data_IF_229155989596
#
_entry.id   IF_229155989596
#
_cell.length_a   1.000
_cell.length_b   1.000
_cell.length_c   1.000
_cell.angle_alpha   90.00
_cell.angle_beta   90.00
_cell.angle_gamma   90.00
#
_symmetry.space_group_name_H-M   'P 1'
#
loop_
_entity.id
_entity.type
_entity.pdbx_description
1 polymer ?
#
# COMPACT_ATOMS: atom_id res chain seq x y z
N UNK A 1 12.16 -28.37 -3.05
CA UNK A 1 12.20 -27.42 -1.70
C UNK A 1 12.91 -28.61 -0.76
N UNK A 2 14.02 -28.52 -0.27
CA UNK A 2 14.43 -29.21 1.06
C UNK A 2 13.54 -28.76 2.28
N UNK A 3 12.89 -29.48 2.86
CA UNK A 3 12.47 -29.56 4.06
C UNK A 3 13.62 -29.18 5.71
N UNK A 4 12.89 -28.47 5.97
CA UNK A 4 13.40 -27.53 7.09
C UNK A 4 13.89 -28.88 8.07
N UNK A 5 13.72 -29.49 8.12
CA UNK A 5 13.74 -30.90 8.97
C UNK A 5 15.51 -31.53 8.69
N UNK A 6 15.99 -31.00 7.05
CA UNK A 6 16.83 -32.05 6.69
C UNK A 6 18.18 -31.01 6.42
N UNK A 7 18.01 -29.70 7.37
CA UNK A 7 18.68 -28.67 7.30
C UNK A 7 19.49 -28.37 8.16
N UNK A 8 21.03 -28.38 7.95
CA UNK A 8 22.15 -27.97 9.37
C UNK A 8 21.54 -27.14 10.52
N UNK A 9 22.17 -26.92 11.29
CA UNK A 9 21.73 -26.05 12.34
C UNK A 9 21.84 -24.29 11.90
N UNK A 10 23.35 -24.25 11.27
CA UNK A 10 23.64 -22.81 10.68
C UNK A 10 22.52 -22.26 9.77
N UNK A 11 22.16 -23.35 8.57
CA UNK A 11 21.33 -22.97 7.54
C UNK A 11 19.84 -22.43 8.42
N UNK A 12 19.58 -23.18 9.53
CA UNK A 12 17.92 -22.70 9.97
C UNK A 12 18.08 -21.95 10.39
N UNK A 13 19.66 -21.26 11.36
CA UNK A 13 19.61 -20.30 12.08
C UNK A 13 19.59 -18.94 10.80
N UNK A 14 20.29 -18.80 9.92
CA UNK A 14 20.28 -17.84 8.56
C UNK A 14 18.94 -17.98 8.06
N UNK A 15 18.17 -19.17 8.09
CA UNK A 15 16.67 -18.60 7.04
C UNK A 15 15.74 -18.13 8.45
N UNK A 16 16.24 -18.58 9.64
CA UNK A 16 15.18 -17.37 10.94
C UNK A 16 15.68 -16.22 11.24
N UNK A 17 16.57 -15.45 10.25
CA UNK A 17 17.12 -14.52 10.91
C UNK A 17 16.64 -13.87 9.51
N UNK A 18 16.56 -14.56 8.05
CA UNK A 18 15.81 -13.94 6.85
C UNK A 18 14.33 -13.93 7.30
N UNK A 19 13.50 -14.74 7.74
CA UNK A 19 12.44 -14.87 8.17
C UNK A 19 11.81 -13.34 8.94
N UNK A 20 12.72 -13.13 10.23
CA UNK A 20 12.61 -11.99 11.16
C UNK A 20 13.17 -10.48 10.12
N UNK A 21 13.79 -10.42 9.34
CA UNK A 21 14.17 -9.67 8.36
C UNK A 21 12.94 -9.09 7.51
N UNK A 22 12.21 -10.23 6.62
CA UNK A 22 11.24 -10.29 5.92
C UNK A 22 9.52 -9.90 6.94
N UNK A 23 9.64 -10.54 8.16
CA UNK A 23 8.72 -10.24 9.10
C UNK A 23 8.67 -8.77 9.33
N UNK A 24 9.91 -8.06 9.29
CA UNK A 24 10.25 -6.69 10.21
C UNK A 24 9.85 -5.62 8.38
N UNK A 25 9.90 -5.56 7.50
CA UNK A 25 9.79 -5.57 6.01
C UNK A 25 8.48 -5.37 6.05
N UNK A 26 7.61 -6.62 6.07
CA UNK A 26 5.89 -6.24 5.54
C UNK A 26 5.65 -5.55 6.53
N UNK A 27 5.48 -5.92 7.60
CA UNK A 27 4.74 -5.34 9.16
C UNK A 27 4.99 -3.98 8.95
N UNK A 28 6.64 -3.45 9.16
CA UNK A 28 7.10 -1.74 9.40
C UNK A 28 7.11 -1.41 7.99
N UNK A 29 7.29 -1.44 7.23
CA UNK A 29 7.79 -1.41 5.78
C UNK A 29 6.26 -0.98 4.95
N UNK A 30 5.56 -2.15 4.36
CA UNK A 30 4.65 -1.87 3.77
C UNK A 30 3.30 -2.12 4.18
N UNK A 31 3.44 -2.38 5.11
CA UNK A 31 1.99 -2.36 6.29
C UNK A 31 1.78 -1.00 6.86
N UNK A 32 2.70 0.30 6.56
CA UNK A 32 3.04 1.67 7.34
C UNK A 32 2.34 2.31 6.15
N UNK A 33 2.90 2.00 4.93
CA UNK A 33 2.47 2.97 3.53
C UNK A 33 0.91 2.79 3.36
N UNK A 34 0.38 1.84 3.50
CA UNK A 34 -1.06 1.79 3.41
C UNK A 34 -1.90 1.53 4.43
N UNK A 35 -1.43 1.64 5.41
CA UNK A 35 -2.05 2.09 6.77
C UNK A 35 -3.77 2.83 6.51
N UNK A 36 -4.75 2.63 7.42
CA UNK A 36 -5.53 3.75 7.37
C UNK A 36 -5.66 4.60 7.68
N UNK A 37 -6.22 5.50 7.18
CA UNK A 37 -5.80 7.39 7.26
C UNK A 37 -7.32 7.98 7.36
N UNK A 38 -7.59 8.42 8.45
CA UNK A 38 -8.69 9.45 8.82
C UNK A 38 -8.69 10.49 8.51
N UNK A 39 -9.41 11.42 8.22
CA UNK A 39 -9.57 12.63 7.55
C UNK A 39 -8.60 13.93 7.99
N UNK A 40 -8.86 13.70 9.56
CA UNK A 40 -7.97 14.77 10.25
C UNK A 40 -6.27 14.34 10.48
N UNK A 41 -6.00 13.22 9.76
CA UNK A 41 -4.19 12.97 9.42
C UNK A 41 -4.20 12.95 7.74
N UNK A 42 -5.19 13.36 7.16
CA UNK A 42 -5.07 13.07 5.37
C UNK A 42 -4.29 14.48 5.38
N UNK A 43 -3.89 14.75 4.44
CA UNK A 43 -3.30 16.14 4.15
C UNK A 43 -4.89 17.07 3.08
N UNK A 44 -5.07 18.22 3.15
CA UNK A 44 -6.19 18.57 2.54
C UNK A 44 -5.64 20.11 1.63
N UNK A 45 -5.42 19.82 0.10
CA UNK A 45 -4.98 20.22 -0.93
C UNK A 45 -6.04 20.98 -1.57
N UNK A 46 -5.80 21.89 -1.64
CA UNK A 46 -6.76 22.86 -3.05
C UNK A 46 -5.46 22.41 -4.43
N UNK A 47 -5.56 22.22 -5.25
CA UNK A 47 -5.19 21.85 -6.34
C UNK A 47 -5.66 22.29 -8.17
N UNK A 48 -5.10 22.98 -8.86
CA UNK A 48 -5.46 23.19 -10.67
C UNK A 48 -5.21 22.27 -11.07
N UNK A 49 -6.08 21.39 -11.66
CA UNK A 49 -5.76 20.16 -12.99
C UNK A 49 -5.50 21.14 -14.06
N UNK A 50 -4.35 19.43 -14.42
CA UNK A 50 -3.68 20.38 -15.50
C UNK A 50 -4.00 19.17 -16.66
N UNK A 51 -3.77 17.80 -16.19
CA UNK A 51 -3.55 16.91 -17.32
C UNK A 51 -3.76 15.52 -16.29
N UNK A 52 -4.04 14.39 -16.76
CA UNK A 52 -4.28 13.32 -16.21
C UNK A 52 -3.61 11.68 -17.38
N UNK A 53 -2.72 10.92 -16.47
CA UNK A 53 -2.31 10.01 -17.39
C UNK A 53 -2.56 8.78 -16.92
N UNK A 54 -3.40 7.55 -17.50
CA UNK A 54 -3.22 5.97 -16.98
C UNK A 54 -2.17 5.23 -17.26
N UNK A 55 -1.64 4.77 -15.97
CA UNK A 55 -0.66 3.79 -15.99
C UNK A 55 -1.16 2.24 -16.71
N UNK A 56 -1.54 1.53 -17.27
CA UNK A 56 -2.15 0.37 -17.65
C UNK A 56 -1.08 -1.04 -17.81
N UNK A 57 -1.68 -2.11 -17.13
CA UNK A 57 -0.90 -3.29 -17.07
C UNK A 57 -1.74 -4.35 -17.32
N UNK A 58 -1.19 -5.00 -18.64
CA UNK A 58 -2.09 -6.37 -18.87
C UNK A 58 -3.55 -5.52 -19.42
N UNK A 59 -3.87 -4.83 -19.62
CA UNK A 59 -4.91 -4.16 -19.99
C UNK A 59 -5.81 -3.25 -18.56
N UNK A 60 -5.44 -3.77 -17.62
CA UNK A 60 -5.96 -3.23 -15.99
C UNK A 60 -5.73 -2.12 -15.91
N UNK A 61 -6.13 -0.67 -15.80
CA UNK A 61 -5.69 0.81 -14.91
C UNK A 61 -4.68 0.39 -13.20
N UNK A 62 -3.85 0.36 -13.37
CA UNK A 62 -2.98 -0.11 -12.39
C UNK A 62 -3.39 1.26 -10.96
N UNK A 63 -2.91 2.56 -12.11
CA UNK A 63 -2.83 4.03 -10.91
C UNK A 63 -3.36 5.21 -12.33
N UNK A 64 -4.02 6.11 -11.72
CA UNK A 64 -4.13 7.23 -12.81
C UNK A 64 -3.29 8.58 -12.52
N UNK A 65 -2.90 8.83 -12.87
CA UNK A 65 -1.56 10.05 -12.82
C UNK A 65 -2.13 11.23 -13.05
N UNK A 66 -2.32 12.01 -11.70
CA UNK A 66 -2.73 13.64 -11.54
C UNK A 66 -2.02 14.08 -11.87
N UNK A 67 -1.58 14.90 -12.83
CA UNK A 67 -1.03 16.70 -13.36
C UNK A 67 -1.42 17.59 -13.07
N UNK A 68 -0.97 18.63 -11.97
CA UNK A 68 -1.54 20.22 -11.44
C UNK A 68 -0.49 21.15 -11.70
N UNK A 69 -1.09 22.46 -12.27
CA UNK A 69 0.05 23.44 -12.27
C UNK A 69 0.56 24.40 -11.05
N UNK A 70 0.03 23.92 -9.98
CA UNK A 70 0.47 24.50 -8.82
C UNK A 70 0.88 23.75 -7.77
N UNK A 71 0.88 22.13 -8.33
CA UNK A 71 1.10 21.16 -7.27
C UNK A 71 2.17 20.07 -7.82
N UNK A 72 2.73 18.89 -6.86
CA UNK A 72 3.51 17.98 -7.76
C UNK A 72 2.27 16.90 -8.33
N UNK A 73 2.90 16.19 -9.16
CA UNK A 73 1.78 14.93 -9.11
C UNK A 73 1.52 14.16 -8.61
N UNK A 74 0.03 13.79 -8.28
CA UNK A 74 -0.50 12.97 -7.63
C UNK A 74 -1.30 11.24 -8.31
N UNK A 75 -1.61 10.82 -7.77
CA UNK A 75 -2.15 9.46 -8.14
C UNK A 75 -3.16 8.51 -7.48
N UNK A 76 -4.53 8.29 -8.18
CA UNK A 76 -5.58 7.34 -7.78
C UNK A 76 -4.97 5.98 -7.89
N UNK A 77 -4.59 4.84 -6.71
CA UNK A 77 -4.51 3.52 -7.00
C UNK A 77 -5.52 2.80 -7.93
N UNK A 78 -5.00 2.08 -8.54
CA UNK A 78 -5.98 1.20 -9.33
C UNK A 78 -7.02 0.52 -8.18
N UNK A 79 -7.13 -0.29 -7.27
CA UNK A 79 -8.54 -0.67 -6.77
C UNK A 79 -9.34 0.29 -6.30
N UNK A 80 -9.07 2.12 -6.40
CA UNK A 80 -9.92 2.92 -5.99
C UNK A 80 -10.39 3.16 -7.33
N UNK A 81 -10.35 2.74 -8.81
CA UNK A 81 -10.60 3.18 -10.25
C UNK A 81 -11.61 2.54 -10.27
N UNK A 82 -12.66 3.12 -11.05
CA UNK A 82 -13.87 2.62 -11.68
C UNK A 82 -14.25 3.06 -12.72
N UNK A 83 -14.54 2.28 -13.76
CA UNK A 83 -15.15 2.97 -15.52
C UNK A 83 -15.73 3.87 -15.06
N UNK A 84 -16.99 4.77 -13.95
CA UNK A 84 -17.37 5.90 -13.49
C UNK A 84 -16.62 6.82 -13.33
N UNK A 85 -15.38 6.67 -12.84
CA UNK A 85 -14.19 7.87 -12.00
C UNK A 85 -13.36 7.96 -13.00
N UNK A 86 -13.11 7.17 -13.74
CA UNK A 86 -12.46 6.94 -15.40
C UNK A 86 -13.46 8.31 -16.56
N UNK A 87 -14.23 7.97 -16.47
CA UNK A 87 -15.18 8.82 -17.30
C UNK A 87 -14.85 10.52 -16.72
N UNK A 88 -15.34 10.51 -15.65
CA UNK A 88 -15.66 11.88 -14.93
C UNK A 88 -14.13 12.30 -14.71
N UNK A 89 -12.74 11.81 -14.78
CA UNK A 89 -11.70 12.23 -14.77
C UNK A 89 -10.96 12.84 -16.07
N UNK A 90 -11.61 12.20 -17.12
CA UNK A 90 -11.56 12.37 -18.59
C UNK A 90 -12.33 13.71 -18.89
N UNK A 91 -13.41 13.44 -18.14
CA UNK A 91 -14.48 14.92 -18.99
C UNK A 91 -14.06 16.36 -18.14
N UNK A 92 -12.68 16.73 -17.07
CA UNK A 92 -12.18 17.29 -16.19
C UNK A 92 -11.48 18.12 -17.38
N UNK A 93 -12.28 19.55 -17.48
CA UNK A 93 -11.35 20.82 -18.30
C UNK A 93 -9.99 21.00 -17.36
N UNK A 94 -8.89 21.19 -18.39
CA UNK A 94 -7.31 21.94 -17.83
C UNK A 94 -7.90 23.09 -16.93
N UNK A 95 -6.77 23.02 -15.85
CA UNK A 95 -7.76 24.47 -14.87
C UNK A 95 -8.75 24.57 -14.09
N UNK A 96 -9.71 23.14 -13.66
CA UNK A 96 -10.22 22.78 -13.07
C UNK A 96 -9.53 23.15 -11.52
N UNK A 97 -10.24 23.42 -10.98
CA UNK A 97 -10.15 23.63 -9.04
C UNK A 97 -10.55 22.42 -8.60
N UNK A 98 -9.83 21.82 -8.08
CA UNK A 98 -10.51 20.47 -7.66
C UNK A 98 -9.69 20.22 -6.05
N UNK A 99 -10.42 19.63 -4.91
CA UNK A 99 -9.74 19.66 -3.68
C UNK A 99 -9.78 18.38 -3.17
N UNK A 100 -8.46 18.07 -2.31
CA UNK A 100 -8.42 16.32 -2.84
C UNK A 100 -7.87 16.35 -1.22
N UNK A 101 -7.84 14.91 -0.44
CA UNK A 101 -7.47 14.64 0.21
C UNK A 101 -6.44 13.39 -0.02
N UNK A 102 -5.11 13.56 0.25
CA UNK A 102 -4.27 13.31 0.40
C UNK A 102 -3.43 11.86 1.40
N UNK A 103 -2.58 11.24 1.07
CA UNK A 103 -2.46 10.23 2.31
C UNK A 103 -1.21 11.04 2.93
N UNK A 104 -1.21 11.02 4.35
CA UNK A 104 0.15 11.93 4.91
C UNK A 104 1.64 11.40 4.35
N UNK A 105 1.55 10.10 4.03
CA UNK A 105 2.98 10.02 3.45
C UNK A 105 3.48 9.51 2.70
N UNK A 106 2.14 9.54 1.29
CA UNK A 106 2.56 9.65 -0.43
C UNK A 106 1.63 10.71 -1.02
N UNK A 107 1.74 10.66 -2.10
CA UNK A 107 1.23 11.12 -3.04
C UNK A 107 -0.46 10.84 -3.54
N UNK A 108 -0.41 9.48 -2.76
CA UNK A 108 -2.32 8.67 -2.69
C UNK A 108 -3.34 9.86 -2.93
N UNK A 109 -4.15 9.61 -3.31
CA UNK A 109 -5.80 11.07 -3.43
C UNK A 109 -6.34 9.63 -2.97
N UNK A 110 -6.88 10.05 -1.87
CA UNK A 110 -7.84 9.53 -1.14
C UNK A 110 -9.33 10.19 -1.19
N UNK A 111 -9.56 11.16 -1.58
CA UNK A 111 -11.07 11.88 -1.49
C UNK A 111 -10.51 12.73 -2.55
N UNK A 112 -11.51 13.31 -4.10
CA UNK A 112 -11.59 14.04 -4.82
C UNK A 112 -12.66 14.54 -5.24
N UNK A 113 -13.04 16.30 -4.89
CA UNK A 113 -13.68 16.91 -4.98
C UNK A 113 -14.09 18.02 -6.41
N UNK A 114 -15.01 18.18 -6.90
CA UNK A 114 -14.88 19.18 -8.24
C UNK A 114 -16.39 20.20 -7.71
N UNK A 115 -15.69 21.12 -7.38
CA UNK A 115 -17.21 21.78 -7.01
C UNK A 115 -17.60 20.93 -5.71
N UNK A 116 -19.30 20.86 -5.62
CA UNK A 116 -19.51 20.12 -4.53
C UNK A 116 -20.19 19.13 -5.20
N UNK A 117 -19.14 18.03 -6.04
CA UNK A 117 -19.61 16.73 -5.96
C UNK A 117 -18.16 16.13 -5.82
N UNK A 118 -18.54 14.99 -5.15
CA UNK A 118 -17.44 14.11 -4.56
C UNK A 118 -16.96 13.05 -5.79
N UNK A 119 -15.98 12.65 -6.25
CA UNK A 119 -15.81 12.08 -7.79
C UNK A 119 -15.08 10.48 -6.84
N UNK A 120 -14.24 11.08 -5.68
CA UNK A 120 -13.70 10.11 -4.73
C UNK A 120 -13.93 9.88 -3.25
N UNK A 121 -14.13 8.78 -2.87
CA UNK A 121 -14.71 8.68 -1.71
C UNK A 121 -13.37 8.12 -1.03
N UNK A 122 -13.25 9.31 0.61
CA UNK A 122 -12.53 8.74 1.78
C UNK A 122 -12.76 7.14 2.07
N UNK A 123 -13.89 7.12 2.95
CA UNK A 123 -14.06 6.03 3.33
C UNK A 123 -13.77 4.68 2.44
N UNK A 124 -14.81 4.79 0.79
CA UNK A 124 -13.90 3.62 0.25
C UNK A 124 -12.62 3.74 -0.20
N UNK A 125 -12.10 4.82 -0.68
CA UNK A 125 -10.71 4.19 -0.89
C UNK A 125 -9.89 3.90 0.26
N UNK A 126 -9.78 4.52 1.63
CA UNK A 126 -9.22 3.68 2.77
C UNK A 126 -9.59 2.17 2.75
N UNK A 127 -11.23 1.75 2.94
CA UNK A 127 -11.12 -0.03 2.96
C UNK A 127 -10.29 -0.30 2.05
N UNK A 128 -11.08 0.23 0.84
CA UNK A 128 -9.79 -0.89 -0.26
C UNK A 128 -8.30 -1.28 -0.58
N UNK A 129 -7.83 0.11 0.03
CA UNK A 129 -6.34 0.38 0.48
C UNK A 129 -5.66 -0.85 1.56
N UNK A 130 -6.41 -0.50 2.44
CA UNK A 130 -5.95 -1.45 4.43
C UNK A 130 -6.55 -2.57 3.70
N UNK A 131 -7.08 -3.12 3.08
CA UNK A 131 -7.02 -4.49 2.68
C UNK A 131 -5.91 -4.89 2.33
N UNK A 132 -5.12 -4.35 1.75
CA UNK A 132 -3.33 -5.02 1.54
C UNK A 132 -2.93 -4.47 2.85
N UNK A 133 -2.93 -3.50 3.81
CA UNK A 133 -1.85 -3.57 4.85
C UNK A 133 -2.39 -4.46 5.41
N UNK A 134 -3.62 -4.77 5.53
CA UNK A 134 -3.95 -6.11 6.71
C UNK A 134 -3.24 -7.52 6.42
N UNK A 135 -3.22 -7.66 4.95
CA UNK A 135 -2.67 -8.59 4.07
C UNK A 135 -0.68 -8.97 4.42
N UNK A 136 -0.61 -7.63 4.03
CA UNK A 136 0.93 -7.74 4.41
C UNK A 136 1.26 -8.16 6.09
N UNK A 137 0.77 -6.74 6.96
CA UNK A 137 1.04 -7.52 8.62
C UNK A 137 0.40 -9.04 8.73
N UNK A 138 -0.52 -9.09 8.19
CA UNK A 138 -0.97 -11.00 8.56
C UNK A 138 0.72 -11.63 7.79
N UNK A 139 0.98 -11.52 6.53
CA UNK A 139 2.11 -12.63 5.96
C UNK A 139 3.45 -12.11 7.14
N UNK A 140 3.60 -10.78 7.67
CA UNK A 140 4.77 -10.61 8.22
C UNK A 140 4.74 -11.64 10.00
N UNK A 141 3.52 -11.29 10.46
CA UNK A 141 3.25 -12.07 11.31
C UNK A 141 3.48 -13.88 11.32
N UNK A 142 2.97 -14.42 10.09
CA UNK A 142 3.74 -15.76 9.45
C UNK A 142 5.17 -15.74 9.50
N UNK A 143 5.75 -15.09 9.10
CA UNK A 143 7.03 -14.48 9.40
C UNK A 143 7.68 -14.64 10.55
N UNK A 144 7.17 -14.41 11.20
CA UNK A 144 8.09 -13.90 12.57
C UNK A 144 7.60 -15.34 13.24
N UNK A 145 6.14 -16.16 13.37
CA UNK A 145 6.20 -17.17 13.99
C UNK A 145 7.02 -18.53 13.46
N UNK A 146 7.25 -18.43 11.97
CA UNK A 146 8.00 -19.34 11.80
C UNK A 146 9.82 -19.49 11.90
N UNK A 147 9.95 -18.25 11.93
CA UNK A 147 11.60 -17.54 12.65
C UNK A 147 11.91 -18.16 14.23
N UNK A 148 10.75 -17.74 14.74
CA UNK A 148 10.93 -17.79 15.97
C UNK A 148 10.62 -19.26 16.73
N UNK A 149 9.88 -19.97 15.91
CA UNK A 149 10.05 -21.97 16.13
C UNK A 149 11.45 -22.88 15.30
N UNK A 150 11.95 -22.03 14.46
CA UNK A 150 13.15 -22.20 14.00
C UNK A 150 13.96 -22.26 15.22
N UNK A 151 13.98 -21.27 15.42
CA UNK A 151 15.30 -20.46 16.67
C UNK A 151 14.90 -21.54 17.92
N UNK A 152 13.85 -21.67 18.22
CA UNK A 152 13.25 -22.63 19.35
C UNK A 152 13.96 -24.16 19.14
N UNK A 153 13.51 -24.67 17.95
CA UNK A 153 14.32 -26.02 17.19
C UNK A 153 15.46 -25.92 17.57
N UNK A 154 16.85 -24.66 16.94
CA UNK A 154 17.71 -24.99 17.30
C UNK A 154 18.56 -24.75 18.97
N UNK A 155 17.68 -24.22 19.54
CA UNK A 155 18.22 -24.30 20.82
C UNK A 155 17.85 -25.54 21.40
N UNK A 156 16.60 -26.11 21.80
CA UNK A 156 16.23 -27.32 21.62
C UNK A 156 16.98 -28.18 21.49
N UNK A 157 17.33 -28.39 20.02
CA UNK A 157 18.61 -29.68 19.63
C UNK A 157 19.62 -29.50 20.53
N UNK A 158 19.99 -28.17 20.79
CA UNK A 158 21.97 -27.73 20.87
C UNK A 158 21.71 -28.36 22.58
N UNK A 159 20.62 -28.21 23.40
CA UNK A 159 20.36 -28.67 24.56
C UNK A 159 20.65 -30.28 24.79
N UNK A 160 20.22 -31.11 23.90
CA UNK A 160 20.22 -32.21 24.24
C UNK A 160 21.25 -33.37 23.29
N UNK A 161 22.31 -32.95 23.15
CA UNK A 161 23.68 -32.79 22.59
C UNK A 161 24.54 -32.46 24.25
#
# INVERSE_FOLDING_TARGET
MRQFKDMTEGEKIVESIFGLILGTIFIFGMGHWNAPVTRAEARDITATFSSFQESRKRGEVREIILRFDDHEQMYIDGQCIDEALCGEIEALAPHTVVRLLVHPNSNTILEMTVGETTLLNLEESVEKLSGEAIGFRALGCVCYVLAIGGLIQVIVSNRRK
#
